data_IF_396969638746
#
_entry.id   IF_396969638746
#
_cell.length_a   1.000
_cell.length_b   1.000
_cell.length_c   1.000
_cell.angle_alpha   90.00
_cell.angle_beta   90.00
_cell.angle_gamma   90.00
#
_symmetry.space_group_name_H-M   'P 1'
#
loop_
_entity.id
_entity.type
_entity.pdbx_description
1 polymer ?
#
# COMPACT_ATOMS: atom_id res chain seq x y z
N UNK A 1 35.42 18.74 -32.18
CA UNK A 1 34.65 18.37 -31.67
C UNK A 1 33.12 17.58 -32.19
N UNK A 2 32.21 17.10 -31.25
CA UNK A 2 30.96 16.27 -31.79
C UNK A 2 30.17 17.05 -32.51
N UNK A 3 29.42 16.02 -33.44
CA UNK A 3 28.40 17.18 -34.30
C UNK A 3 27.29 17.24 -33.14
N UNK A 4 26.45 17.72 -33.76
CA UNK A 4 25.07 17.85 -32.41
C UNK A 4 23.99 16.99 -32.80
N UNK A 5 24.27 16.21 -33.91
CA UNK A 5 23.62 14.46 -34.21
C UNK A 5 24.36 13.47 -33.37
N UNK A 6 26.15 14.09 -33.19
CA UNK A 6 26.09 12.67 -32.17
C UNK A 6 26.26 13.44 -30.62
N UNK A 7 25.90 14.59 -30.14
CA UNK A 7 25.61 15.12 -29.10
C UNK A 7 24.27 14.73 -28.46
N UNK A 8 23.41 14.56 -29.64
CA UNK A 8 21.96 13.65 -29.08
C UNK A 8 21.86 12.46 -29.37
N UNK A 9 22.76 11.22 -30.15
CA UNK A 9 22.84 10.19 -29.55
C UNK A 9 23.34 9.66 -28.74
N UNK A 10 24.49 10.27 -28.17
CA UNK A 10 25.32 10.08 -26.56
C UNK A 10 24.20 10.69 -25.50
N UNK A 11 23.77 11.61 -25.63
CA UNK A 11 22.19 12.18 -24.21
C UNK A 11 21.05 11.01 -24.70
N UNK A 12 21.09 10.27 -25.56
CA UNK A 12 19.16 9.26 -25.77
C UNK A 12 19.98 8.22 -25.28
N UNK A 13 20.85 7.90 -25.03
CA UNK A 13 21.98 6.47 -25.11
C UNK A 13 22.18 7.05 -23.25
N UNK A 14 22.59 8.03 -22.88
CA UNK A 14 22.80 8.34 -21.10
C UNK A 14 21.30 7.98 -20.77
N UNK A 15 20.57 8.61 -21.41
CA UNK A 15 18.83 8.96 -20.87
C UNK A 15 18.60 7.15 -20.95
N UNK A 16 18.67 5.97 -21.50
CA UNK A 16 18.22 4.90 -21.72
C UNK A 16 19.03 4.20 -20.91
N UNK A 17 20.36 4.75 -20.52
CA UNK A 17 21.03 3.66 -19.40
C UNK A 17 20.32 4.13 -18.09
N UNK A 18 20.28 5.48 -18.11
CA UNK A 18 19.64 5.30 -16.68
C UNK A 18 18.53 5.46 -16.12
N UNK A 19 17.55 5.50 -17.29
CA UNK A 19 16.20 4.82 -17.24
C UNK A 19 15.90 3.15 -16.81
N UNK A 20 17.26 2.50 -17.17
CA UNK A 20 17.09 0.96 -17.36
C UNK A 20 16.75 0.61 -15.77
N UNK A 21 17.92 0.88 -14.61
CA UNK A 21 17.27 0.62 -13.39
C UNK A 21 15.70 0.95 -12.69
N UNK A 22 15.66 1.94 -12.44
CA UNK A 22 13.96 2.24 -12.07
C UNK A 22 13.09 1.49 -13.05
N UNK A 23 13.07 1.02 -14.18
CA UNK A 23 12.34 0.56 -15.24
C UNK A 23 12.03 -0.96 -14.98
N UNK A 24 13.90 -1.48 -14.87
CA UNK A 24 13.61 -2.91 -14.41
C UNK A 24 13.56 -2.85 -13.11
N UNK A 25 13.36 -2.41 -11.58
CA UNK A 25 12.79 -2.18 -10.56
C UNK A 25 11.67 -2.48 -10.49
N UNK A 26 10.70 -1.48 -11.51
CA UNK A 26 9.23 -1.17 -11.08
C UNK A 26 8.57 -2.55 -12.06
N UNK A 27 9.77 -2.82 -13.48
CA UNK A 27 8.91 -4.57 -13.59
C UNK A 27 8.78 -5.59 -12.74
N UNK A 28 10.15 -5.34 -11.90
CA UNK A 28 10.35 -6.48 -10.52
C UNK A 28 9.11 -6.32 -9.55
N UNK A 29 8.80 -5.13 -8.87
CA UNK A 29 7.49 -5.16 -7.87
C UNK A 29 6.09 -5.29 -8.76
N UNK A 30 6.37 -5.14 -10.12
CA UNK A 30 4.68 -5.70 -11.01
C UNK A 30 4.70 -6.88 -10.66
N UNK A 31 5.88 -7.76 -10.98
CA UNK A 31 5.88 -9.00 -11.09
C UNK A 31 5.69 -9.76 -10.30
N UNK A 32 6.27 -9.52 -8.75
CA UNK A 32 5.87 -9.68 -7.30
C UNK A 32 4.81 -8.88 -6.54
N UNK A 33 3.60 -8.77 -7.17
CA UNK A 33 2.47 -7.92 -6.84
C UNK A 33 2.56 -6.84 -5.50
N UNK A 34 4.31 -6.02 -5.47
CA UNK A 34 4.49 -4.93 -4.44
C UNK A 34 4.58 -5.37 -3.17
N UNK A 35 4.84 -6.37 -2.48
CA UNK A 35 4.93 -6.99 -1.81
C UNK A 35 5.95 -6.28 -0.85
N UNK A 36 5.40 -5.71 0.35
CA UNK A 36 6.91 -4.88 1.45
C UNK A 36 6.55 -4.94 2.53
N UNK A 37 7.78 -4.70 3.74
CA UNK A 37 6.99 -4.86 5.14
C UNK A 37 7.27 -3.14 5.66
N UNK A 38 6.41 -2.88 6.11
CA UNK A 38 6.23 -1.42 6.09
C UNK A 38 6.76 -1.28 8.08
N UNK A 39 6.07 -2.34 8.75
CA UNK A 39 6.46 -1.84 10.41
C UNK A 39 7.08 -3.53 10.26
N UNK A 40 8.13 -3.83 10.63
CA UNK A 40 8.45 -5.15 10.77
C UNK A 40 7.43 -5.92 11.77
N UNK A 41 7.54 -7.51 11.29
CA UNK A 41 6.84 -8.04 11.74
C UNK A 41 5.33 -7.57 12.18
N UNK A 42 4.75 -6.46 11.70
CA UNK A 42 3.51 -5.90 12.57
C UNK A 42 2.74 -5.54 11.03
N UNK A 43 3.28 -4.85 10.47
CA UNK A 43 2.22 -4.46 9.14
C UNK A 43 2.94 -4.65 7.89
N UNK A 44 2.68 -5.44 6.75
CA UNK A 44 2.57 -5.84 5.33
C UNK A 44 1.60 -5.08 4.72
N UNK A 45 2.53 -4.76 3.15
CA UNK A 45 1.58 -4.13 2.56
C UNK A 45 1.80 -5.03 1.05
N UNK A 46 0.62 -5.33 0.34
CA UNK A 46 0.79 -5.98 -1.60
C UNK A 46 -0.43 -5.13 -2.30
N UNK A 47 -0.14 -5.54 -3.56
CA UNK A 47 -1.07 -6.21 -4.57
C UNK A 47 -2.14 -7.52 -4.15
N UNK A 48 -3.04 -7.73 -4.92
CA UNK A 48 -3.81 -8.94 -4.87
C UNK A 48 -2.56 -9.82 -5.18
N UNK A 49 -2.39 -10.16 -4.11
CA UNK A 49 -2.12 -11.77 -4.67
C UNK A 49 -2.81 -12.75 -5.43
N UNK A 50 -2.01 -13.86 -5.57
CA UNK A 50 -3.39 -15.23 -6.01
C UNK A 50 -3.62 -15.67 -4.64
N UNK A 51 -4.42 -17.03 -4.46
CA UNK A 51 -4.75 -17.63 -3.65
C UNK A 51 -3.42 -18.84 -2.96
N UNK A 52 -2.23 -18.91 -4.09
CA UNK A 52 -1.61 -19.41 -3.42
C UNK A 52 -0.51 -18.53 -3.04
N UNK A 53 0.11 -17.42 -3.51
CA UNK A 53 0.95 -16.84 -3.13
C UNK A 53 0.34 -16.31 -1.96
N UNK A 54 -1.10 -15.92 -1.24
CA UNK A 54 -1.53 -15.62 -0.25
C UNK A 54 -1.10 -16.57 0.96
N UNK A 55 -1.64 -17.56 0.92
CA UNK A 55 -1.46 -18.96 1.67
C UNK A 55 0.02 -18.69 1.99
N UNK A 56 0.87 -18.64 1.37
CA UNK A 56 2.26 -19.28 1.09
C UNK A 56 2.71 -17.12 2.19
N UNK A 57 2.51 -16.46 1.86
CA UNK A 57 2.68 -14.92 2.31
C UNK A 57 2.24 -15.20 3.78
N UNK A 58 1.33 -15.81 4.23
CA UNK A 58 0.51 -15.78 5.80
C UNK A 58 1.22 -16.36 6.33
N UNK A 59 1.35 -17.81 5.65
CA UNK A 59 2.15 -18.66 6.94
C UNK A 59 3.54 -18.50 6.80
N UNK A 60 4.62 -17.54 5.92
CA UNK A 60 5.48 -16.97 6.44
C UNK A 60 5.74 -16.31 7.19
N UNK A 61 5.30 -15.07 7.24
CA UNK A 61 5.12 -14.04 7.84
C UNK A 61 4.47 -13.87 9.24
N UNK A 62 3.47 -15.15 9.18
CA UNK A 62 2.42 -15.49 10.40
C UNK A 62 1.36 -14.28 10.21
N UNK A 63 0.76 -14.03 9.11
CA UNK A 63 0.06 -12.77 9.05
C UNK A 63 -1.40 -13.41 9.84
N UNK A 64 -2.16 -12.51 10.36
CA UNK A 64 -3.21 -13.07 11.26
C UNK A 64 -4.19 -11.98 11.22
N UNK A 65 -4.15 -11.33 9.96
CA UNK A 65 -5.51 -10.47 9.32
C UNK A 65 -5.04 -9.98 8.09
N UNK A 66 -5.77 -10.13 7.11
CA UNK A 66 -5.82 -9.53 5.62
C UNK A 66 -6.82 -8.20 5.32
N UNK A 67 -6.68 -7.38 5.20
CA UNK A 67 -7.36 -6.02 4.61
C UNK A 67 -7.23 -5.50 3.36
N UNK A 68 -8.51 -6.38 2.63
CA UNK A 68 -8.90 -5.57 1.15
C UNK A 68 -9.83 -4.21 1.09
N UNK A 69 -8.67 -3.33 0.26
CA UNK A 69 -8.53 -2.08 -0.38
C UNK A 69 -9.76 -1.60 -1.33
N UNK A 70 -9.69 -3.21 -2.29
CA UNK A 70 -10.77 -3.14 -3.27
C UNK A 70 -12.40 -3.40 -2.97
N UNK A 71 -12.30 -3.66 -1.43
CA UNK A 71 -13.88 -3.77 -0.94
C UNK A 71 -14.79 -4.95 -1.40
N UNK A 72 -16.05 -4.64 -0.75
CA UNK A 72 -16.64 -6.35 -1.64
C UNK A 72 -17.09 -6.52 -2.60
N UNK A 73 -16.76 -7.79 -3.24
CA UNK A 73 -17.32 -8.16 -4.71
C UNK A 73 -17.43 -9.78 -4.72
N UNK A 74 -18.36 -10.11 -3.92
CA UNK A 74 -19.29 -11.38 -4.12
C UNK A 74 -19.47 -12.39 -5.77
N UNK A 75 -19.20 -12.90 -5.58
CA UNK A 75 -19.36 -13.57 -6.90
C UNK A 75 -17.77 -13.10 -8.24
N UNK A 76 -17.35 -12.17 -7.76
CA UNK A 76 -15.92 -12.14 -8.70
C UNK A 76 -14.90 -13.20 -8.10
N UNK A 77 -14.04 -13.81 -9.36
CA UNK A 77 -13.64 -14.91 -8.93
C UNK A 77 -12.54 -14.66 -8.40
N UNK A 78 -11.67 -13.74 -7.89
CA UNK A 78 -10.50 -13.26 -7.49
C UNK A 78 -10.89 -12.76 -5.76
N UNK A 79 -12.31 -12.34 -5.80
CA UNK A 79 -12.65 -12.07 -3.95
C UNK A 79 -13.08 -13.19 -3.88
N UNK A 80 -13.08 -14.14 -4.32
CA UNK A 80 -14.67 -15.51 -3.84
C UNK A 80 -12.99 -16.65 -3.68
N UNK A 81 -12.18 -16.35 -3.89
CA UNK A 81 -10.81 -17.04 -4.19
C UNK A 81 -9.98 -16.49 -2.88
N UNK A 82 -9.70 -15.43 -3.07
CA UNK A 82 -9.26 -14.79 -1.72
C UNK A 82 -10.22 -15.05 -0.03
N UNK A 83 -11.33 -14.61 -0.29
CA UNK A 83 -12.14 -15.15 0.44
C UNK A 83 -11.96 -16.57 1.35
N UNK A 84 -12.05 -17.30 0.43
CA UNK A 84 -11.86 -18.83 0.80
C UNK A 84 -10.59 -18.82 1.08
N UNK A 85 -9.26 -18.57 0.47
CA UNK A 85 -8.11 -18.92 1.07
C UNK A 85 -7.85 -18.53 2.30
N UNK A 86 -8.56 -17.07 2.47
CA UNK A 86 -8.17 -16.49 4.01
C UNK A 86 -8.98 -17.49 4.95
N UNK A 87 -10.25 -17.37 4.85
CA UNK A 87 -11.07 -19.04 5.55
C UNK A 87 -10.14 -20.32 5.79
N UNK A 88 -9.99 -20.36 4.80
CA UNK A 88 -9.01 -22.09 4.73
C UNK A 88 -7.92 -21.40 5.52
N UNK A 89 -6.95 -20.57 5.64
CA UNK A 89 -6.10 -20.11 6.88
C UNK A 89 -6.60 -20.04 8.13
N UNK A 90 -7.80 -19.91 8.55
CA UNK A 90 -7.92 -19.09 10.03
C UNK A 90 -8.08 -17.87 10.39
N UNK A 91 -7.36 -16.94 9.26
CA UNK A 91 -7.00 -15.96 9.95
C UNK A 91 -8.48 -14.27 9.64
N UNK A 92 -8.14 -13.34 9.95
CA UNK A 92 -8.98 -12.16 9.69
C UNK A 92 -9.27 -11.52 8.42
N UNK A 93 -10.71 -11.23 8.29
CA UNK A 93 -10.47 -10.52 6.69
C UNK A 93 -11.17 -9.30 6.96
N UNK A 94 -10.88 -8.16 6.35
CA UNK A 94 -11.88 -6.81 6.83
C UNK A 94 -11.47 -6.35 5.12
N UNK A 95 -12.49 -5.87 4.57
CA UNK A 95 -12.90 -5.46 3.56
C UNK A 95 -13.59 -3.85 3.59
N UNK A 96 -12.50 -2.63 3.01
CA UNK A 96 -13.00 -1.78 3.33
C UNK A 96 -12.73 -0.93 1.94
N UNK A 97 -14.19 -0.88 1.12
CA UNK A 97 -13.50 -0.07 -0.46
C UNK A 97 -13.26 1.18 -0.56
N UNK A 98 -12.31 1.45 -1.05
CA UNK A 98 -11.97 3.00 -1.76
C UNK A 98 -11.63 2.73 -3.30
N UNK A 99 -11.46 3.97 -3.64
CA UNK A 99 -11.01 4.47 -4.83
C UNK A 99 -9.53 4.93 -5.03
N UNK A 100 -8.76 4.46 -6.12
CA UNK A 100 -7.40 4.96 -6.04
C UNK A 100 -7.35 6.59 -6.69
N UNK A 101 -8.77 6.59 -7.49
CA UNK A 101 -8.84 8.24 -8.48
C UNK A 101 -9.35 9.04 -7.67
N UNK A 102 -9.91 8.92 -6.37
CA UNK A 102 -11.06 9.45 -5.12
C UNK A 102 -10.53 9.72 -4.10
N UNK A 103 -10.63 10.99 -3.42
CA UNK A 103 -10.52 11.27 -2.30
C UNK A 103 -11.49 10.38 -1.07
N UNK A 104 -11.13 9.17 -0.15
CA UNK A 104 -12.20 9.07 0.40
C UNK A 104 -12.83 9.57 1.43
N UNK A 105 -13.46 9.35 1.89
CA UNK A 105 -14.79 10.39 3.21
C UNK A 105 -13.82 10.34 4.48
N UNK A 106 -13.52 11.36 4.62
CA UNK A 106 -12.79 11.00 6.38
C UNK A 106 -13.40 10.11 7.32
N UNK A 107 -14.77 9.62 7.55
CA UNK A 107 -15.12 9.04 8.43
C UNK A 107 -14.67 6.99 7.82
N UNK A 108 -14.26 7.01 5.99
CA UNK A 108 -13.53 5.95 5.93
C UNK A 108 -12.22 5.73 6.20
N UNK A 109 -11.62 6.55 5.90
CA UNK A 109 -10.03 6.99 6.45
C UNK A 109 -9.66 6.59 8.13
N UNK A 110 -10.70 7.04 8.88
CA UNK A 110 -10.67 6.93 10.53
C UNK A 110 -11.17 5.52 10.32
N UNK A 111 -12.07 4.97 9.76
CA UNK A 111 -12.39 3.90 9.70
C UNK A 111 -11.25 2.41 9.37
N UNK A 112 -10.69 2.60 8.18
CA UNK A 112 -9.05 1.90 7.55
C UNK A 112 -8.42 2.48 9.18
N UNK A 113 -8.09 3.66 9.47
CA UNK A 113 -7.24 3.35 10.90
C UNK A 113 -7.57 2.54 12.34
N UNK A 114 -9.47 2.66 12.45
CA UNK A 114 -9.31 1.93 13.60
C UNK A 114 -9.48 0.21 13.13
N UNK A 115 -9.83 0.13 11.88
CA UNK A 115 -9.68 -1.61 11.38
C UNK A 115 -7.76 -2.10 11.23
N UNK A 116 -7.46 -1.07 11.43
CA UNK A 116 -5.74 -1.37 11.59
C UNK A 116 -5.18 -1.65 13.14
N UNK A 117 -5.75 -0.53 13.74
CA UNK A 117 -5.68 -0.43 15.25
C UNK A 117 -5.86 -2.06 16.04
N UNK A 118 -7.32 -2.39 15.42
CA UNK A 118 -7.59 -3.16 16.43
C UNK A 118 -7.58 -4.50 15.82
N UNK A 119 -7.19 -4.46 14.32
CA UNK A 119 -7.28 -6.06 13.61
C UNK A 119 -5.82 -7.02 14.28
N UNK A 120 -5.39 -8.50 14.67
CA UNK A 120 -5.22 -9.10 15.42
C UNK A 120 -3.68 -8.71 14.24
N UNK A 121 -2.65 -7.96 14.66
CA UNK A 121 -1.09 -7.92 13.92
C UNK A 121 -0.33 -9.19 13.65
N UNK A 122 0.26 -9.95 12.93
CA UNK A 122 0.84 -8.83 11.72
C UNK A 122 -0.65 -8.96 10.56
N UNK A 123 -0.52 -7.21 10.35
CA UNK A 123 -1.72 -7.34 8.88
C UNK A 123 -1.01 -7.15 7.78
N UNK A 124 -2.22 -7.99 7.08
CA UNK A 124 -1.20 -7.69 5.45
C UNK A 124 -2.48 -6.58 4.78
N UNK A 125 -2.34 -5.50 4.36
CA UNK A 125 -3.01 -4.52 3.86
C UNK A 125 -2.58 -4.60 1.72
N UNK A 126 -3.79 -4.68 0.94
CA UNK A 126 -3.67 -4.69 0.08
C UNK A 126 -4.51 -4.01 -1.23
N UNK A 127 -4.25 -4.12 -2.21
CA UNK A 127 -5.06 -3.45 -3.49
C UNK A 127 -5.42 -3.62 -5.03
N UNK A 128 -5.20 -3.56 -5.29
CA UNK A 128 -4.82 -4.05 -6.88
C UNK A 128 -3.45 -4.04 -7.51
N UNK A 129 -2.90 -3.61 -7.62
CA UNK A 129 -1.39 -3.17 -7.67
C UNK A 129 -0.56 -3.01 -6.43
N UNK A 130 -0.83 -2.50 -5.29
CA UNK A 130 -0.28 -2.17 -4.02
C UNK A 130 0.16 -0.84 -3.93
N UNK A 131 0.01 -0.03 -4.86
CA UNK A 131 0.67 0.87 -4.73
C UNK A 131 -0.03 2.32 -3.85
N UNK A 132 -0.94 2.91 -4.92
CA UNK A 132 -1.89 3.94 -4.27
C UNK A 132 -2.74 3.56 -2.90
N UNK A 133 -3.72 2.65 -3.11
CA UNK A 133 -4.62 2.64 -1.69
C UNK A 133 -4.01 2.00 -0.47
N UNK A 134 -3.02 0.82 -0.75
CA UNK A 134 -2.53 0.34 0.03
C UNK A 134 -0.97 1.21 0.65
N UNK A 135 -1.04 2.16 -0.26
CA UNK A 135 0.57 3.38 0.63
C UNK A 135 -0.68 4.18 1.26
N UNK A 136 -2.04 4.53 0.75
CA UNK A 136 -2.70 5.61 1.94
C UNK A 136 -3.02 4.57 3.47
N UNK A 137 -3.31 4.07 2.98
CA UNK A 137 -3.51 2.96 4.62
C UNK A 137 -2.21 2.43 5.14
N UNK A 138 -1.16 2.46 4.16
CA UNK A 138 0.34 2.27 5.34
C UNK A 138 0.36 3.47 5.94
N UNK A 139 0.40 4.82 5.06
CA UNK A 139 0.73 6.05 5.49
C UNK A 139 -0.05 6.57 6.71
N UNK A 140 -1.71 6.17 6.35
CA UNK A 140 -2.38 6.25 7.84
C UNK A 140 -2.35 5.31 9.47
N UNK A 141 -1.34 4.16 8.85
CA UNK A 141 -1.05 3.44 9.88
C UNK A 141 0.27 3.77 10.82
N UNK A 142 1.08 4.38 9.87
CA UNK A 142 2.16 5.14 10.31
C UNK A 142 1.42 6.26 11.29
N UNK A 143 1.27 7.07 10.84
CA UNK A 143 0.79 8.22 11.10
C UNK A 143 0.14 7.53 12.71
N UNK A 144 -1.17 7.17 12.41
CA UNK A 144 -2.23 6.94 13.26
C UNK A 144 -1.96 6.29 14.70
N UNK A 145 -1.74 4.93 14.12
CA UNK A 145 -1.08 3.59 15.04
C UNK A 145 0.17 3.65 15.18
N UNK A 146 1.03 3.68 14.57
CA UNK A 146 2.44 3.30 14.86
C UNK A 146 3.25 5.02 15.67
N UNK A 147 2.57 6.13 15.59
CA UNK A 147 2.67 7.51 15.90
C UNK A 147 4.20 7.91 15.14
N UNK A 148 4.35 7.32 13.83
CA UNK A 148 5.35 8.03 13.39
C UNK A 148 4.97 9.61 12.57
N UNK A 149 5.69 10.37 12.11
CA UNK A 149 5.50 11.90 12.00
C UNK A 149 4.82 11.65 10.50
N UNK A 150 4.34 12.91 10.04
CA UNK A 150 3.67 13.09 8.53
C UNK A 150 4.28 12.95 7.66
N UNK A 151 5.27 13.66 7.42
CA UNK A 151 6.40 13.52 6.75
C UNK A 151 6.64 12.01 6.19
N UNK A 152 6.89 11.33 7.45
CA UNK A 152 7.87 9.94 7.56
C UNK A 152 6.66 8.97 6.94
N UNK A 153 5.51 9.16 7.51
CA UNK A 153 4.38 8.45 6.89
C UNK A 153 3.96 8.45 5.72
N UNK A 154 3.93 9.81 5.08
CA UNK A 154 3.69 10.25 3.54
C UNK A 154 4.60 9.49 2.73
N UNK A 155 6.27 8.67 2.97
CA UNK A 155 7.00 7.93 2.20
C UNK A 155 6.31 6.91 1.83
N UNK A 156 5.34 6.23 2.59
CA UNK A 156 4.53 5.38 1.76
C UNK A 156 3.80 5.51 0.75
N UNK A 157 3.73 6.40 0.45
CA UNK A 157 2.80 7.03 -0.64
C UNK A 157 4.29 7.45 -2.03
N UNK A 158 5.37 7.08 -2.26
CA UNK A 158 6.23 6.71 -2.71
C UNK A 158 6.40 6.13 -3.96
N UNK A 159 7.29 6.72 -5.02
CA UNK A 159 7.34 5.84 -6.59
C UNK A 159 8.31 4.40 -6.10
N UNK A 160 8.74 4.49 -4.79
CA UNK A 160 9.44 2.64 -4.31
C UNK A 160 8.19 1.77 -4.13
N UNK A 161 7.34 2.43 -4.24
CA UNK A 161 6.05 1.51 -4.35
C UNK A 161 5.16 1.54 -5.41
N UNK A 162 5.32 2.18 -6.51
CA UNK A 162 4.97 2.28 -8.00
C UNK A 162 4.17 3.33 -7.63
N UNK A 163 3.82 4.04 -6.79
CA UNK A 163 2.94 5.56 -6.71
C UNK A 163 3.70 6.76 -7.84
N UNK A 164 3.14 6.89 -8.23
CA UNK A 164 3.28 7.88 -9.27
C UNK A 164 2.05 8.74 -9.57
N UNK A 165 2.16 10.31 -8.89
CA UNK A 165 0.66 10.54 -8.79
C UNK A 165 0.69 11.86 -9.53
N UNK A 166 1.63 12.22 -10.49
CA UNK A 166 1.66 12.97 -11.72
C UNK A 166 1.62 13.04 -12.72
N UNK A 167 1.56 14.25 -13.70
CA UNK A 167 1.38 14.14 -15.20
C UNK A 167 -0.08 13.83 -15.37
N UNK A 168 -1.01 14.32 -14.52
CA UNK A 168 -2.59 14.72 -14.18
C UNK A 168 -3.32 12.96 -14.31
N UNK A 169 -2.23 12.36 -13.03
CA UNK A 169 -2.85 10.83 -12.52
C UNK A 169 -3.63 10.83 -11.55
N UNK A 170 -4.77 10.34 -11.48
CA UNK A 170 -6.34 10.54 -10.29
C UNK A 170 -5.26 10.34 -9.26
N UNK A 171 -4.85 9.49 -9.33
CA UNK A 171 -4.10 9.07 -7.92
C UNK A 171 -3.52 9.85 -7.03
N UNK A 172 -3.36 10.93 -7.08
CA UNK A 172 -2.42 12.03 -6.67
C UNK A 172 -4.27 12.18 -5.60
N UNK A 173 -5.36 11.51 -5.50
CA UNK A 173 -5.86 12.05 -4.84
C UNK A 173 -5.58 11.17 -3.49
N UNK A 174 -4.18 10.21 -3.52
CA UNK A 174 -4.39 9.21 -2.13
C UNK A 174 -3.52 10.53 -1.18
N UNK A 175 -2.65 11.14 -1.95
CA UNK A 175 -1.53 12.06 -1.46
C UNK A 175 -2.82 13.36 -1.27
N UNK A 176 -3.26 14.09 -1.44
CA UNK A 176 -4.93 14.89 -0.64
C UNK A 176 -5.59 14.08 0.38
N UNK A 177 -5.67 12.83 -0.14
CA UNK A 177 -6.09 11.77 1.12
C UNK A 177 -5.51 12.01 2.02
N UNK A 178 -4.23 11.37 2.26
CA UNK A 178 -3.72 11.78 3.30
C UNK A 178 -2.98 12.86 3.90
N UNK A 179 -2.84 14.04 3.00
CA UNK A 179 -2.80 15.76 3.89
C UNK A 179 -4.41 15.55 4.57
N UNK A 180 -5.19 15.47 4.09
CA UNK A 180 -6.42 15.16 4.51
C UNK A 180 -6.37 14.58 5.87
N UNK A 181 -6.48 13.81 5.87
CA UNK A 181 -6.44 12.84 7.33
C UNK A 181 -5.39 13.34 8.46
N UNK A 182 -3.85 14.15 7.68
CA UNK A 182 -2.90 14.52 8.49
C UNK A 182 -2.97 15.47 9.25
N UNK A 183 -3.83 16.22 8.37
CA UNK A 183 -4.50 18.17 8.99
C UNK A 183 -5.17 17.56 9.92
N UNK A 184 -6.03 16.89 9.91
CA UNK A 184 -7.15 17.03 11.04
C UNK A 184 -7.55 15.50 12.19
N UNK A 185 -6.45 14.81 12.09
CA UNK A 185 -5.86 13.81 13.45
C UNK A 185 -5.52 14.09 13.92
N UNK A 186 -6.37 14.36 15.10
CA UNK A 186 -5.70 14.60 16.44
C UNK A 186 -5.26 12.94 16.95
N UNK A 187 -4.13 12.50 17.86
CA UNK A 187 -3.99 11.57 18.43
C UNK A 187 -4.69 11.39 19.28
N UNK A 188 -5.28 10.12 19.77
CA UNK A 188 -6.68 10.63 21.06
C UNK A 188 -6.02 10.33 21.89
N UNK A 189 -5.85 11.13 23.18
CA UNK A 189 -5.38 11.33 24.17
C UNK A 189 -5.60 10.04 25.36
N UNK A 190 -6.72 9.75 24.83
CA UNK A 190 -7.69 8.30 25.53
C UNK A 190 -7.22 7.39 25.38
N UNK A 191 -6.55 6.90 23.76
CA UNK A 191 -6.68 5.28 23.72
C UNK A 191 -5.36 5.08 23.70
N UNK A 192 -4.89 4.08 24.61
CA UNK A 192 -3.57 3.57 24.91
C UNK A 192 -3.12 2.83 23.13
N UNK A 193 -2.04 3.06 22.68
CA UNK A 193 -1.25 2.54 21.78
C UNK A 193 -0.70 1.20 22.63
N UNK A 194 -1.81 -0.01 21.47
CA UNK A 194 -1.27 -1.10 22.28
C UNK A 194 0.15 -1.60 21.19
N UNK A 195 1.04 -1.06 21.86
CA UNK A 195 2.44 -2.14 20.98
C UNK A 195 2.30 -3.68 20.98
N UNK A 196 2.67 -3.72 20.03
CA UNK A 196 2.64 -5.11 19.24
C UNK A 196 3.82 -5.74 19.78
N UNK A 197 3.76 -6.03 21.22
CA UNK A 197 4.64 -6.70 21.45
C UNK A 197 4.00 -7.64 23.20
N UNK A 198 3.19 -8.33 22.70
CA UNK A 198 3.41 -9.46 23.89
C UNK A 198 2.15 -10.95 23.61
#
# INVERSE_FOLDING_TARGET
>A
MPSPKALAKIFALAMLVAAAPPATYAAFLYATDNVHEVVPGTLYRSGQLDAGELKHLVAARGIRTVLNLRGAHPGAPWYDRERTAVRDLGVGYVSIGISAGKVPAMATMVEIADALRDAPAPILVHCEGGADRSGLASAIYELAVAGERADEAAEQLAPRFLHFPWLGSRTAAMDRAFALFAANWTPNSDRPVRNAAN
#
